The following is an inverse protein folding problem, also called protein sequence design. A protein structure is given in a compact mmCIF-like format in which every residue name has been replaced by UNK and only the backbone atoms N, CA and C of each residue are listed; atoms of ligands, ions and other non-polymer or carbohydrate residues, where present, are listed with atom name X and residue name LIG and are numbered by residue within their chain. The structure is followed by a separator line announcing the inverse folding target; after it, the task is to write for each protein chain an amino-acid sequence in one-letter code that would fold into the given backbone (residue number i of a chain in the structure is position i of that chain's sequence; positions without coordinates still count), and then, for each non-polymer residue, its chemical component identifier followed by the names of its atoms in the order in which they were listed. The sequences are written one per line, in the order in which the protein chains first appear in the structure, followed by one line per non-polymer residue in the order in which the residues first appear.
data_IF_311858018891
#
_entry.id   IF_311858018891
#
_cell.length_a   1.000
_cell.length_b   1.000
_cell.length_c   1.000
_cell.angle_alpha   90.00
_cell.angle_beta   90.00
_cell.angle_gamma   90.00
#
_symmetry.space_group_name_H-M   'P 1'
#
loop_
_entity.id
_entity.type
_entity.pdbx_description
1 polymer ?
#
# COMPACT_ATOMS: atom_id res chain seq x y z
N UNK A 1 11.34 -14.54 0.53
CA UNK A 1 11.45 -13.56 1.12
C UNK A 1 12.61 -12.91 1.12
N UNK A 2 12.69 -11.91 0.68
CA UNK A 2 14.07 -10.99 0.51
C UNK A 2 14.80 -10.51 1.80
N UNK A 3 13.86 -9.78 2.68
CA UNK A 3 14.51 -9.22 3.76
C UNK A 3 15.09 -10.54 4.90
N UNK A 4 14.84 -11.54 4.96
CA UNK A 4 15.39 -12.53 5.34
C UNK A 4 17.33 -12.54 4.72
N UNK A 5 16.82 -12.80 3.53
CA UNK A 5 18.34 -13.23 2.65
C UNK A 5 19.26 -11.46 3.00
N UNK A 6 18.85 -10.17 3.56
CA UNK A 6 19.31 -9.10 3.84
C UNK A 6 19.38 -8.96 4.99
N UNK A 7 18.91 -9.81 6.33
CA UNK A 7 19.14 -9.85 7.49
C UNK A 7 19.92 -10.92 7.50
N UNK A 8 21.20 -10.40 8.32
CA UNK A 8 22.16 -11.08 8.79
C UNK A 8 22.04 -11.61 9.83
N UNK A 9 22.49 -13.21 10.17
CA UNK A 9 22.34 -13.93 11.29
C UNK A 9 21.00 -14.15 11.64
N UNK A 10 20.07 -13.59 10.94
CA UNK A 10 18.40 -14.43 10.83
C UNK A 10 18.00 -15.83 10.97
N UNK A 11 17.39 -16.39 11.60
CA UNK A 11 16.98 -17.89 11.18
C UNK A 11 15.93 -17.76 10.55
N UNK A 12 15.57 -19.00 9.83
CA UNK A 12 14.32 -19.90 9.03
C UNK A 12 13.22 -19.81 9.38
N UNK A 13 13.13 -18.91 10.90
CA UNK A 13 11.91 -18.86 11.81
C UNK A 13 11.47 -17.31 11.85
N UNK A 14 12.53 -16.20 11.63
CA UNK A 14 12.63 -14.93 11.40
C UNK A 14 11.37 -14.63 10.62
N UNK A 15 10.71 -13.90 11.20
CA UNK A 15 9.19 -12.77 10.97
C UNK A 15 9.65 -11.68 10.29
N UNK A 16 8.67 -10.66 9.42
CA UNK A 16 8.89 -9.86 9.42
C UNK A 16 7.91 -8.93 9.78
N UNK A 17 7.91 -7.90 10.32
CA UNK A 17 6.67 -6.99 10.78
C UNK A 17 6.50 -5.91 9.86
N UNK A 18 5.18 -5.86 9.58
CA UNK A 18 4.29 -4.86 8.38
C UNK A 18 3.20 -4.32 8.91
N UNK A 19 2.66 -3.61 8.52
CA UNK A 19 1.21 -3.16 8.64
C UNK A 19 1.14 -2.11 7.19
N UNK A 20 -0.25 -2.56 6.58
CA UNK A 20 -0.62 -2.62 5.20
C UNK A 20 -1.79 -1.73 5.73
N UNK A 21 -1.66 -0.61 4.77
CA UNK A 21 -3.44 0.38 4.42
C UNK A 21 -3.58 0.14 3.16
N UNK A 22 -5.28 -0.21 3.02
CA UNK A 22 -5.42 -0.55 1.30
C UNK A 22 -6.66 0.53 1.36
N UNK A 23 -5.98 1.40 0.17
CA UNK A 23 -6.51 2.61 -0.43
C UNK A 23 -7.36 2.53 -1.92
N UNK A 24 -8.97 2.87 -1.80
CA UNK A 24 -9.40 2.60 -3.06
C UNK A 24 -9.68 3.42 -3.69
N UNK A 25 -9.45 4.39 -3.48
CA UNK A 25 -9.70 6.05 -3.92
C UNK A 25 -8.13 7.07 -4.02
N UNK A 26 -8.21 7.53 -5.25
CA UNK A 26 -6.94 8.48 -5.67
C UNK A 26 -7.55 10.03 -4.62
N UNK A 27 -6.47 10.76 -4.85
CA UNK A 27 -7.45 12.23 -3.81
C UNK A 27 -8.36 12.78 -4.74
N UNK A 28 -8.89 12.93 -5.88
CA UNK A 28 -10.01 13.12 -6.36
C UNK A 28 -11.16 12.21 -6.69
N UNK A 29 -10.74 11.18 -5.62
CA UNK A 29 -12.20 10.26 -5.26
C UNK A 29 -12.30 9.20 -6.61
N UNK A 30 -11.55 8.82 -7.69
CA UNK A 30 -11.75 8.33 -8.08
C UNK A 30 -11.26 6.99 -8.60
N UNK A 31 -11.54 5.85 -8.76
CA UNK A 31 -11.16 4.33 -8.42
C UNK A 31 -9.72 4.17 -8.91
N UNK A 32 -9.03 4.27 -7.22
CA UNK A 32 -7.39 3.87 -7.58
C UNK A 32 -6.93 3.23 -6.55
N UNK A 33 -6.89 1.48 -6.78
CA UNK A 33 -6.45 0.64 -5.66
C UNK A 33 -5.08 1.04 -5.34
N UNK A 34 -4.98 0.87 -4.14
CA UNK A 34 -2.87 1.11 -3.63
C UNK A 34 -3.14 0.57 -2.62
N UNK A 35 -1.87 0.72 -1.88
CA UNK A 35 -1.24 0.07 -1.03
C UNK A 35 -0.42 0.63 -0.10
N UNK A 36 -0.12 1.20 0.85
CA UNK A 36 0.76 1.66 1.70
C UNK A 36 1.27 0.70 2.84
N UNK A 37 2.03 0.36 2.81
CA UNK A 37 3.21 -0.92 3.15
C UNK A 37 4.41 -0.28 4.28
N UNK A 38 3.85 -0.11 5.87
CA UNK A 38 4.96 0.37 6.29
C UNK A 38 5.52 -0.88 7.15
N UNK A 39 7.35 -1.31 6.83
CA UNK A 39 7.55 -2.17 7.03
C UNK A 39 8.83 -1.88 7.78
N UNK A 40 9.21 -2.31 8.83
CA UNK A 40 10.64 -2.69 9.97
C UNK A 40 11.59 -3.03 8.76
N UNK A 41 12.58 -1.98 8.54
CA UNK A 41 13.79 -2.38 7.95
C UNK A 41 14.29 -4.06 8.34
N UNK A 42 14.36 -5.14 8.51
CA UNK A 42 14.81 -6.12 9.21
C UNK A 42 13.47 -7.34 9.42
N UNK A 43 14.35 -7.74 10.09
CA UNK A 43 13.40 -9.71 10.89
C UNK A 43 13.11 -9.98 12.33
N UNK A 44 12.18 -10.28 12.66
CA UNK A 44 12.05 -9.99 14.28
C UNK A 44 12.39 -11.88 14.10
N UNK A 45 13.35 -12.01 15.09
CA UNK A 45 13.39 -13.83 15.49
C UNK A 45 13.43 -13.57 17.43
N UNK A 46 12.80 -15.20 17.76
CA UNK A 46 12.90 -15.44 18.92
C UNK A 46 14.27 -15.14 19.69
N UNK A 47 14.80 -14.50 20.92
CA UNK A 47 16.08 -14.81 21.12
C UNK A 47 17.08 -15.76 21.83
N UNK A 48 15.99 -16.93 22.35
CA UNK A 48 16.40 -18.53 22.30
C UNK A 48 14.70 -19.23 21.83
N UNK A 49 15.52 -20.58 21.29
CA UNK A 49 14.61 -21.36 20.88
C UNK A 49 13.38 -22.22 22.16
N UNK A 50 14.04 -22.31 23.46
CA UNK A 50 13.45 -22.77 24.36
C UNK A 50 12.61 -21.98 25.16
N UNK A 51 12.85 -20.53 25.45
CA UNK A 51 12.18 -19.81 26.70
C UNK A 51 11.27 -18.54 25.27
N UNK A 52 10.29 -18.53 25.93
CA UNK A 52 9.10 -17.23 24.90
C UNK A 52 9.38 -16.12 25.50
N UNK A 53 10.34 -15.90 27.35
CA UNK A 53 10.60 -15.01 28.16
C UNK A 53 11.52 -14.48 27.79
N UNK A 54 13.04 -15.01 26.81
CA UNK A 54 13.44 -14.81 26.39
C UNK A 54 13.98 -13.55 25.72
N UNK A 55 12.37 -12.76 25.12
CA UNK A 55 12.14 -11.70 24.11
C UNK A 55 12.45 -11.38 22.76
N UNK A 56 12.72 -10.60 22.38
CA UNK A 56 12.77 -10.96 20.65
C UNK A 56 13.65 -9.95 20.44
N UNK A 57 14.60 -10.64 19.36
CA UNK A 57 15.80 -9.75 18.83
C UNK A 57 15.49 -9.31 17.45
N UNK A 58 16.25 -8.24 16.67
CA UNK A 58 15.80 -8.01 15.55
C UNK A 58 17.20 -8.08 14.94
N UNK A 59 16.85 -8.27 13.57
CA UNK A 59 18.12 -8.96 12.97
C UNK A 59 17.70 -7.13 11.89
N UNK A 60 18.78 -6.49 11.77
CA UNK A 60 18.62 -5.25 10.65
C UNK A 60 18.63 -5.97 9.55
N UNK A 61 18.29 -4.98 8.85
CA UNK A 61 18.65 -5.06 7.05
C UNK A 61 19.54 -4.57 6.18
N UNK A 62 20.47 -5.70 5.47
CA UNK A 62 21.68 -4.47 5.09
C UNK A 62 21.16 -3.30 3.76
N UNK A 63 19.90 -3.14 4.06
CA UNK A 63 19.50 -2.33 2.66
C UNK A 63 18.85 -2.68 1.80
N UNK A 64 17.70 -2.43 1.06
CA UNK A 64 17.11 -2.96 0.11
C UNK A 64 17.69 -1.96 -1.47
N UNK A 65 19.08 -2.68 -2.26
CA UNK A 65 18.94 -1.94 -3.57
C UNK A 65 18.04 -1.93 -4.82
N UNK A 66 18.34 -0.77 -5.37
CA UNK A 66 17.07 -0.58 -6.45
C UNK A 66 16.61 -1.51 -7.09
N UNK A 67 17.12 -2.49 -7.83
CA UNK A 67 17.06 -3.53 -8.22
C UNK A 67 16.60 -4.94 -7.78
N UNK A 68 16.34 -5.23 -6.14
CA UNK A 68 15.88 -5.83 -5.31
C UNK A 68 14.68 -5.02 -5.31
N UNK A 69 13.78 -3.80 -4.98
CA UNK A 69 12.51 -2.92 -5.49
C UNK A 69 12.28 -3.64 -6.82
N UNK A 70 12.37 -3.54 -8.19
CA UNK A 70 12.16 -3.68 -9.13
C UNK A 70 11.76 -5.03 -9.36
N UNK A 71 12.78 -6.34 -8.93
CA UNK A 71 12.39 -7.48 -8.68
C UNK A 71 10.93 -8.07 -8.22
N UNK A 72 10.72 -7.08 -6.54
CA UNK A 72 9.60 -7.76 -5.97
C UNK A 72 8.53 -6.91 -6.67
N UNK A 73 8.63 -5.78 -7.48
CA UNK A 73 7.63 -5.15 -8.02
C UNK A 73 6.86 -6.25 -9.03
N UNK A 74 7.83 -6.81 -9.90
CA UNK A 74 7.99 -7.88 -10.99
C UNK A 74 7.06 -8.93 -10.34
N UNK A 75 7.38 -9.73 -9.02
CA UNK A 75 7.05 -10.94 -8.20
C UNK A 75 5.42 -10.56 -7.55
N UNK A 76 5.30 -9.17 -7.41
CA UNK A 76 3.93 -9.20 -6.96
C UNK A 76 2.73 -9.26 -8.13
N UNK A 77 3.24 -8.25 -9.60
CA UNK A 77 2.67 -8.27 -10.63
C UNK A 77 2.43 -9.87 -11.00
N UNK A 78 3.81 -10.50 -11.40
CA UNK A 78 2.99 -11.88 -11.37
C UNK A 78 1.88 -12.67 -10.69
N UNK A 79 2.35 -12.63 -9.64
CA UNK A 79 1.40 -13.11 -8.11
C UNK A 79 -0.01 -12.23 -8.09
N UNK A 80 -0.14 -11.57 -8.71
CA UNK A 80 -1.71 -10.63 -8.55
C UNK A 80 -2.52 -11.33 -9.70
N UNK A 81 -1.50 -11.23 -11.00
CA UNK A 81 -2.31 -11.96 -12.45
C UNK A 81 -2.32 -13.38 -12.52
N UNK A 82 -1.50 -14.01 -11.84
CA UNK A 82 -2.08 -15.44 -11.82
C UNK A 82 -3.16 -15.31 -10.31
N UNK A 83 -3.30 -14.77 -9.72
CA UNK A 83 -3.88 -15.03 -8.84
C UNK A 83 -5.75 -14.76 -9.29
N UNK A 84 -5.42 -13.44 -10.06
CA UNK A 84 -6.99 -13.47 -10.97
C UNK A 84 -7.47 -14.44 -11.66
N UNK A 85 -6.36 -14.77 -12.78
CA UNK A 85 -6.56 -16.00 -13.55
C UNK A 85 -7.17 -17.14 -13.25
N UNK A 86 -6.49 -17.59 -11.63
CA UNK A 86 -6.46 -18.67 -11.19
C UNK A 86 -8.29 -18.46 -10.44
N UNK A 87 -8.78 -17.55 -10.02
CA UNK A 87 -10.18 -16.65 -9.52
C UNK A 87 -11.35 -16.56 -10.49
N UNK A 88 -11.01 -16.89 -12.12
CA UNK A 88 -11.73 -16.48 -12.89
C UNK A 88 -12.00 -14.67 -13.04
N UNK A 89 -10.97 -14.22 -12.45
CA UNK A 89 -11.47 -12.52 -12.52
C UNK A 89 -10.85 -12.48 -13.86
N UNK A 90 -10.02 -12.91 -14.51
CA UNK A 90 -9.32 -12.45 -15.30
C UNK A 90 -9.18 -13.93 -16.58
N UNK A 91 -9.36 -13.19 -17.72
CA UNK A 91 -8.65 -14.46 -18.86
C UNK A 91 -7.43 -14.94 -18.90
N UNK A 92 -7.02 -16.30 -18.80
CA UNK A 92 -5.79 -16.81 -19.12
C UNK A 92 -5.00 -15.88 -20.43
N UNK A 93 -5.31 -15.39 -21.54
CA UNK A 93 -4.57 -14.69 -22.49
C UNK A 93 -4.39 -13.26 -21.85
N UNK A 94 -5.51 -13.11 -21.13
CA UNK A 94 -5.72 -11.02 -20.72
C UNK A 94 -4.01 -11.33 -19.64
N UNK A 95 -3.92 -12.36 -18.86
CA UNK A 95 -3.38 -12.61 -17.82
C UNK A 95 -1.71 -12.42 -18.39
N UNK A 96 -1.54 -13.39 -19.55
CA UNK A 96 -0.21 -13.38 -20.12
C UNK A 96 -0.08 -12.28 -20.84
N UNK A 97 -0.43 -11.47 -21.78
CA UNK A 97 -0.32 -10.52 -22.38
C UNK A 97 0.02 -9.20 -21.17
N UNK A 98 -0.76 -8.92 -20.08
CA UNK A 98 -0.92 -7.80 -19.35
C UNK A 98 0.70 -8.53 -18.52
N UNK A 99 1.24 -9.73 -18.18
CA UNK A 99 2.57 -10.08 -17.58
C UNK A 99 3.13 -9.47 -19.00
N UNK A 100 3.43 -9.14 -19.97
CA UNK A 100 4.56 -8.50 -21.04
C UNK A 100 4.66 -7.47 -21.50
N UNK A 101 3.42 -6.34 -20.44
CA UNK A 101 3.34 -4.95 -20.62
C UNK A 101 4.22 -4.35 -20.34
N UNK A 102 4.75 -3.50 -21.03
CA UNK A 102 6.20 -2.22 -20.75
C UNK A 102 5.52 -1.53 -19.58
N UNK A 103 7.09 -1.10 -18.79
CA UNK A 103 6.72 -0.33 -17.42
C UNK A 103 5.73 -0.22 -16.50
N UNK A 104 5.71 -1.24 -16.33
CA UNK A 104 5.42 -2.33 -15.10
C UNK A 104 4.10 -2.76 -15.62
N UNK A 105 3.45 -2.14 -16.46
CA UNK A 105 1.46 -3.04 -16.52
C UNK A 105 0.77 -2.41 -15.62
N UNK A 106 0.48 -0.82 -15.52
CA UNK A 106 -0.10 -0.07 -14.49
C UNK A 106 0.60 -0.89 -13.03
N UNK A 107 1.44 -1.61 -12.54
CA UNK A 107 1.94 -2.09 -11.20
C UNK A 107 3.22 -1.07 -10.79
N UNK A 108 3.12 -0.33 -9.75
CA UNK A 108 4.52 0.43 -8.87
C UNK A 108 4.33 0.37 -8.11
N UNK A 109 5.98 0.65 -7.38
CA UNK A 109 6.24 0.11 -6.10
C UNK A 109 6.96 1.18 -5.90
N UNK A 110 6.85 2.17 -5.11
CA UNK A 110 7.86 3.01 -4.62
C UNK A 110 7.99 2.53 -3.13
N UNK A 111 9.42 2.29 -2.74
CA UNK A 111 10.02 2.36 -1.52
C UNK A 111 11.70 3.33 -0.92
N UNK A 112 10.96 4.82 -1.89
CA UNK A 112 11.95 5.68 -1.48
C UNK A 112 11.96 6.01 0.09
N UNK A 113 10.51 6.30 0.52
CA UNK A 113 10.26 6.61 2.10
C UNK A 113 10.86 5.84 3.03
N UNK A 114 11.99 6.29 3.44
CA UNK A 114 13.04 5.53 5.12
C UNK A 114 12.53 6.68 5.81
N UNK A 115 12.21 6.51 7.48
CA UNK A 115 12.33 6.80 8.36
C UNK A 115 12.63 5.77 9.65
N UNK A 116 14.08 7.00 9.97
CA UNK A 116 14.77 6.27 10.72
C UNK A 116 14.06 6.04 12.77
N UNK A 117 14.29 4.84 13.22
CA UNK A 117 14.00 4.16 14.27
C UNK A 117 13.87 5.09 15.41
N UNK A 118 14.74 6.38 15.48
CA UNK A 118 14.38 7.30 16.53
C UNK A 118 14.02 8.39 16.56
N UNK A 119 13.17 8.63 14.89
CA UNK A 119 12.32 9.39 14.73
C UNK A 119 11.12 9.37 14.78
N UNK A 120 10.24 9.56 16.46
CA UNK A 120 9.18 9.15 16.81
C UNK A 120 8.29 10.11 15.70
N UNK A 121 8.62 11.20 15.59
CA UNK A 121 7.32 12.41 14.93
C UNK A 121 6.90 12.00 13.06
N UNK A 122 8.66 11.61 12.68
CA UNK A 122 8.50 10.95 11.67
C UNK A 122 7.56 9.91 10.99
N UNK A 123 7.85 9.49 12.19
CA UNK A 123 7.02 7.53 12.61
C UNK A 123 5.33 8.11 12.43
N UNK A 124 5.49 8.53 13.10
CA UNK A 124 3.81 9.26 13.87
C UNK A 124 3.24 9.83 12.33
N UNK A 125 3.59 11.12 11.31
CA UNK A 125 3.84 11.70 10.38
C UNK A 125 3.14 10.50 9.41
N UNK A 126 3.81 9.73 9.10
CA UNK A 126 4.37 8.18 8.25
C UNK A 126 2.90 7.75 8.65
N UNK A 127 2.35 7.45 9.31
CA UNK A 127 1.55 6.26 10.11
C UNK A 127 0.16 7.22 10.09
N UNK A 128 0.06 8.36 10.19
CA UNK A 128 -1.22 9.45 9.81
C UNK A 128 -1.39 9.17 8.69
N UNK A 129 -0.63 9.87 7.94
CA UNK A 129 -0.14 9.65 6.34
C UNK A 129 -1.40 8.72 5.61
N UNK A 130 -0.88 7.14 5.88
CA UNK A 130 -1.22 5.87 6.10
C UNK A 130 -2.40 5.99 6.04
N UNK A 131 -2.99 5.94 7.49
CA UNK A 131 -4.07 5.80 8.14
C UNK A 131 -5.13 6.41 7.85
N UNK A 132 -5.13 8.17 6.92
CA UNK A 132 -5.91 8.64 6.74
C UNK A 132 -7.14 7.90 5.85
N UNK A 133 -8.46 8.47 6.19
CA UNK A 133 -9.63 8.17 5.05
C UNK A 133 -9.34 8.52 3.97
N UNK A 134 -10.45 7.98 2.93
CA UNK A 134 -10.34 8.26 1.83
C UNK A 134 -10.86 9.64 1.01
N UNK A 135 -10.94 10.34 1.67
CA UNK A 135 -11.73 11.89 1.64
C UNK A 135 -11.52 12.52 3.28
N UNK A 136 -11.60 13.96 3.25
CA UNK A 136 -11.45 14.69 4.36
C UNK A 136 -12.68 15.84 4.10
N UNK A 137 -13.03 15.89 5.80
CA UNK A 137 -14.61 15.95 6.22
C UNK A 137 -14.72 17.56 5.84
N UNK A 138 -13.50 17.97 6.20
CA UNK A 138 -13.40 19.38 5.71
C UNK A 138 -13.25 20.11 4.34
N UNK A 139 -13.53 18.89 3.44
CA UNK A 139 -13.70 19.16 2.09
C UNK A 139 -15.31 18.97 1.94
N UNK A 140 -16.14 18.68 2.41
CA UNK A 140 -17.10 17.88 2.33
C UNK A 140 -18.67 18.75 2.75
N UNK A 141 -18.91 19.16 2.09
CA UNK A 141 -20.26 20.35 2.30
C UNK A 141 -21.55 19.66 2.50
N UNK A 142 -22.11 19.79 3.02
CA UNK A 142 -23.64 19.68 2.16
C UNK A 142 -24.51 20.74 1.50
N UNK A 143 -24.71 20.56 0.46
CA UNK A 143 -25.43 21.76 -0.58
C UNK A 143 -27.04 21.81 -0.27
N UNK A 144 -27.56 20.32 -0.28
CA UNK A 144 -29.03 20.63 0.39
C UNK A 144 -29.83 19.19 0.48
N UNK A 145 -30.37 18.79 0.71
CA UNK A 145 -31.11 17.19 1.65
C UNK A 145 -30.76 16.19 0.83
N UNK A 146 -30.50 16.49 -0.46
CA UNK A 146 -30.38 15.29 -1.14
C UNK A 146 -28.72 14.89 -1.19
N UNK A 147 -27.86 16.16 -1.28
CA UNK A 147 -26.52 16.25 -2.32
C UNK A 147 -25.75 16.93 -1.49
N UNK A 148 -24.62 16.35 -1.49
CA UNK A 148 -23.25 16.33 -1.08
C UNK A 148 -22.22 17.13 -1.83
N UNK A 149 -21.58 17.89 -1.09
CA UNK A 149 -19.99 18.27 -2.57
C UNK A 149 -19.26 18.41 -1.78
N UNK A 150 -18.09 17.50 -2.32
CA UNK A 150 -16.83 17.31 -2.49
C UNK A 150 -16.00 18.05 -3.12
N UNK A 151 -14.89 19.23 -2.48
CA UNK A 151 -13.91 19.65 -3.09
C UNK A 151 -12.92 19.14 -3.21
N UNK A 152 -12.57 19.13 -4.49
CA UNK A 152 -11.17 18.35 -4.73
C UNK A 152 -9.72 19.03 -4.87
N UNK A 153 -9.28 18.33 -3.57
CA UNK A 153 -7.72 19.56 -2.76
C UNK A 153 -6.66 19.54 -4.05
N UNK A 154 -6.65 18.46 -4.80
CA UNK A 154 -5.94 18.16 -5.73
C UNK A 154 -6.38 17.90 -7.21
N UNK A 155 -7.49 19.02 -7.70
CA UNK A 155 -8.19 18.80 -9.17
C UNK A 155 -7.16 18.50 -10.11
N UNK A 156 -7.05 17.69 -10.91
CA UNK A 156 -6.59 17.42 -12.23
C UNK A 156 -6.66 18.64 -13.42
N UNK A 157 -6.01 19.16 -14.29
CA UNK A 157 -6.11 20.04 -15.27
C UNK A 157 -7.50 20.13 -15.63
N UNK A 158 -7.59 19.10 -15.89
CA UNK A 158 -8.84 18.95 -16.95
C UNK A 158 -9.99 18.29 -16.22
N UNK A 159 -9.97 17.71 -14.63
CA UNK A 159 -11.07 17.23 -14.08
C UNK A 159 -12.03 17.65 -13.21
N UNK A 160 -12.75 17.40 -12.42
CA UNK A 160 -13.60 18.27 -11.49
C UNK A 160 -13.40 18.91 -10.52
N UNK A 161 -13.29 19.99 -10.48
CA UNK A 161 -12.79 20.67 -9.17
C UNK A 161 -13.38 20.57 -7.77
N UNK A 162 -14.78 19.96 -7.94
CA UNK A 162 -15.78 19.32 -7.15
C UNK A 162 -16.78 18.40 -7.65
N UNK A 163 -17.18 17.46 -6.52
CA UNK A 163 -17.86 16.21 -7.00
C UNK A 163 -19.36 16.88 -6.05
N UNK A 164 -20.45 16.35 -6.97
CA UNK A 164 -22.06 16.41 -6.32
C UNK A 164 -21.97 14.70 -6.07
N UNK A 165 -22.67 14.47 -4.84
CA UNK A 165 -22.51 12.79 -4.59
C UNK A 165 -23.93 12.99 -3.56
N UNK A 166 -24.46 11.90 -3.63
CA UNK A 166 -25.88 11.78 -3.03
C UNK A 166 -25.19 11.07 -1.25
N UNK A 167 -26.03 11.31 -0.23
CA UNK A 167 -24.97 10.50 0.88
C UNK A 167 -24.94 8.95 0.88
N UNK A 168 -25.98 8.41 -0.04
CA UNK A 168 -26.37 6.86 -0.36
C UNK A 168 -24.79 6.34 -1.33
N UNK A 169 -24.37 7.21 -2.19
CA UNK A 169 -23.67 7.36 -3.00
C UNK A 169 -22.45 7.17 -2.38
N UNK A 170 -21.93 8.24 -1.37
CA UNK A 170 -20.51 8.39 -0.48
C UNK A 170 -20.56 7.09 0.06
N UNK A 171 -21.55 6.72 1.32
CA UNK A 171 -21.55 5.49 1.83
C UNK A 171 -21.39 4.21 1.04
N UNK A 172 -21.33 4.00 -0.46
CA UNK A 172 -21.59 2.84 -1.17
C UNK A 172 -19.89 2.80 -1.49
N UNK A 173 -19.73 4.10 -2.03
CA UNK A 173 -18.25 4.19 -2.59
C UNK A 173 -18.59 4.24 -4.18
N UNK A 174 -19.60 4.60 -4.48
CA UNK A 174 -19.89 5.25 -6.16
C UNK A 174 -19.68 6.62 -6.48
N UNK A 175 -18.66 7.27 -7.04
CA UNK A 175 -18.28 8.22 -6.88
C UNK A 175 -18.33 7.99 -9.09
N UNK A 176 -19.82 9.01 -9.38
CA UNK A 176 -19.50 8.73 -10.47
C UNK A 176 -19.67 10.48 -11.15
#
# INVERSE_FOLDING_TARGET
MRYRAHSPGSSAAARLGAVVFIHRFGSALNAHLHFHCCIIDGVFAAAGDADPAAGVVVHEASGLAVAAVATVQTQVRQRVLRAWVRRGLLAPSDGEEMGGWDHGGGFSLDASVRIEGADLAGRERLLRYCARPPFALDHLHQHDAEHLVYNNAKPRPDGPRALVLTPLGLIDGKFS
#
